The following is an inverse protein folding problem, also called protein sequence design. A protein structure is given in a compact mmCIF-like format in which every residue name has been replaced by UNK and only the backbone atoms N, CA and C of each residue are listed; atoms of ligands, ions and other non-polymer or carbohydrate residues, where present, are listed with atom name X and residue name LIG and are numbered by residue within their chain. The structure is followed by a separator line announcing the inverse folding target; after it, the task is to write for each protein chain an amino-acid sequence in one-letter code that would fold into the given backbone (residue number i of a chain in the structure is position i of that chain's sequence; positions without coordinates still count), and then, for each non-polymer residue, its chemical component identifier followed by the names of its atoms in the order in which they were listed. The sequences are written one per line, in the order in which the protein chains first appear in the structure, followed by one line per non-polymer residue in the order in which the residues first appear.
data_IF_707187426907
#
_entry.id   IF_707187426907
#
_cell.length_a   1.000
_cell.length_b   1.000
_cell.length_c   1.000
_cell.angle_alpha   90.00
_cell.angle_beta   90.00
_cell.angle_gamma   90.00
#
_symmetry.space_group_name_H-M   'P 1'
#
loop_
_entity.id
_entity.type
_entity.pdbx_description
1 polymer ?
#
# COMPACT_ATOMS: atom_id res chain seq x y z
N UNK A 1 1.94 -20.02 0.70
CA UNK A 1 3.20 -19.32 1.16
C UNK A 1 3.82 -18.49 0.09
N UNK A 2 3.99 -17.10 0.35
CA UNK A 2 4.34 -16.29 -0.40
C UNK A 2 5.93 -15.41 0.04
N UNK A 3 7.01 -15.17 -0.60
CA UNK A 3 8.02 -14.54 -0.26
C UNK A 3 8.09 -13.19 -0.95
N UNK A 4 8.13 -12.17 -0.65
CA UNK A 4 8.52 -10.61 -1.28
C UNK A 4 10.12 -10.33 -1.08
N UNK A 5 11.09 -9.95 -2.17
CA UNK A 5 12.60 -9.88 -1.36
C UNK A 5 12.36 -8.83 -2.02
N UNK A 6 12.96 -7.57 -0.89
CA UNK A 6 12.74 -5.87 -1.37
C UNK A 6 14.24 -5.50 -1.53
N UNK A 7 14.44 -5.57 -3.35
CA UNK A 7 15.68 -5.26 -3.87
C UNK A 7 15.83 -4.81 -5.11
N UNK A 8 16.53 -3.68 -5.55
CA UNK A 8 16.70 -2.35 -4.48
C UNK A 8 15.73 -1.46 -4.07
N UNK A 9 15.38 -1.78 -2.62
CA UNK A 9 14.33 -1.22 -2.52
C UNK A 9 14.41 -0.03 -0.90
N UNK A 10 13.42 0.83 -1.15
CA UNK A 10 13.05 2.00 -0.59
C UNK A 10 11.79 2.22 -0.27
N UNK A 11 11.37 2.41 1.22
CA UNK A 11 10.06 3.34 0.68
C UNK A 11 9.57 4.35 0.27
N UNK A 12 10.43 4.95 0.55
CA UNK A 12 10.23 6.90 -0.46
C UNK A 12 10.39 6.63 -1.40
N UNK A 13 10.80 5.56 -2.39
CA UNK A 13 11.48 5.49 -3.57
C UNK A 13 10.15 4.84 -4.31
N UNK A 14 9.31 3.58 -3.74
CA UNK A 14 8.20 2.83 -4.00
C UNK A 14 6.92 3.91 -3.86
N UNK A 15 6.87 4.96 -3.01
CA UNK A 15 5.74 6.17 -3.04
C UNK A 15 5.88 6.65 -4.24
N UNK A 16 7.21 7.39 -4.64
CA UNK A 16 7.39 8.25 -5.48
C UNK A 16 6.92 7.34 -6.65
N UNK A 17 7.40 6.72 -6.90
CA UNK A 17 7.15 5.43 -8.30
C UNK A 17 5.61 5.42 -8.44
N UNK A 18 4.94 5.00 -7.27
CA UNK A 18 3.43 5.05 -7.22
C UNK A 18 2.73 6.28 -7.66
N UNK A 19 3.21 7.28 -6.83
CA UNK A 19 2.92 8.79 -7.14
C UNK A 19 2.96 9.14 -8.80
N UNK A 20 4.04 8.66 -9.10
CA UNK A 20 4.35 8.53 -11.21
C UNK A 20 3.45 8.03 -11.83
N UNK A 21 3.03 6.69 -11.43
CA UNK A 21 2.32 6.18 -12.14
C UNK A 21 0.72 6.49 -12.10
N UNK A 22 0.31 6.84 -10.95
CA UNK A 22 -0.68 8.07 -10.63
C UNK A 22 -0.77 8.85 -12.09
N UNK A 23 0.01 9.92 -11.78
CA UNK A 23 0.23 11.08 -12.93
C UNK A 23 0.38 11.15 -14.19
N UNK A 24 0.99 9.87 -14.85
CA UNK A 24 1.24 9.68 -16.12
C UNK A 24 -0.46 9.03 -16.07
N UNK A 25 -1.21 8.41 -15.78
CA UNK A 25 -2.74 7.76 -14.98
C UNK A 25 -3.68 9.00 -15.61
N UNK A 26 -3.44 10.26 -14.80
CA UNK A 26 -4.13 11.51 -14.99
C UNK A 26 -3.58 12.48 -16.31
N UNK A 27 -2.32 12.26 -16.55
CA UNK A 27 -1.70 12.93 -17.86
C UNK A 27 -2.28 13.00 -19.44
N UNK A 28 -2.56 11.03 -19.51
CA UNK A 28 -3.23 10.02 -20.24
C UNK A 28 -4.51 10.12 -19.94
N UNK A 29 -5.55 10.51 -19.35
CA UNK A 29 -6.62 11.03 -19.47
C UNK A 29 -7.29 9.33 -19.06
N UNK A 30 -6.75 8.51 -18.15
CA UNK A 30 -7.43 7.20 -17.67
C UNK A 30 -8.15 7.62 -16.08
N UNK A 31 -7.23 8.24 -15.63
CA UNK A 31 -7.59 8.97 -14.02
C UNK A 31 -7.75 10.63 -14.46
N UNK A 32 -8.63 10.95 -13.57
CA UNK A 32 -9.08 12.62 -12.80
C UNK A 32 -7.73 12.55 -11.83
N UNK A 33 -8.20 13.91 -11.23
CA UNK A 33 -7.75 14.35 -10.30
C UNK A 33 -8.36 13.42 -8.61
N UNK A 34 -9.86 13.84 -9.16
CA UNK A 34 -10.94 12.91 -7.92
C UNK A 34 -10.80 11.68 -7.86
N UNK A 35 -9.88 10.85 -8.92
CA UNK A 35 -9.83 9.66 -8.44
C UNK A 35 -8.55 9.03 -7.45
N UNK A 36 -8.14 10.09 -7.46
CA UNK A 36 -6.47 9.77 -6.32
C UNK A 36 -7.29 10.11 -5.34
N UNK A 37 -7.21 8.54 -4.33
CA UNK A 37 -7.17 8.78 -2.64
C UNK A 37 -5.87 7.53 -2.29
N UNK A 38 -5.99 7.56 -1.14
CA UNK A 38 -5.31 6.82 -0.09
C UNK A 38 -5.59 4.92 -0.63
N UNK A 39 -6.49 4.61 -1.18
CA UNK A 39 -6.63 3.38 -2.21
C UNK A 39 -6.26 2.85 -3.34
N UNK A 40 -6.38 4.21 -3.96
CA UNK A 40 -5.65 4.00 -5.38
C UNK A 40 -3.82 3.86 -5.63
N UNK A 41 -3.62 4.54 -4.20
CA UNK A 41 -2.08 4.67 -3.93
C UNK A 41 -1.57 3.70 -3.53
N UNK A 42 -2.26 2.69 -2.67
CA UNK A 42 -2.26 1.37 -2.11
C UNK A 42 -1.93 0.28 -3.17
N UNK A 43 -3.21 0.49 -3.76
CA UNK A 43 -3.02 -0.30 -5.70
C UNK A 43 -1.74 -0.28 -6.61
N UNK A 44 -0.77 1.15 -6.30
CA UNK A 44 -0.05 1.30 -6.88
C UNK A 44 0.99 1.15 -6.36
N UNK A 45 1.51 0.87 -5.26
CA UNK A 45 2.44 0.46 -4.22
C UNK A 45 3.30 -1.11 -4.98
N UNK A 46 4.63 -1.24 -4.97
CA UNK A 46 4.65 -2.80 -5.20
C UNK A 46 4.27 -4.08 -4.24
N UNK A 47 3.88 -3.29 -3.45
CA UNK A 47 3.09 -4.37 -2.45
C UNK A 47 2.08 -4.82 -2.50
N UNK A 48 1.02 -4.16 -3.29
CA UNK A 48 -0.76 -4.44 -3.66
C UNK A 48 -0.89 -5.35 -3.58
N UNK A 49 -0.18 -6.59 -4.23
CA UNK A 49 -0.56 -8.24 -4.05
C UNK A 49 -0.86 -8.61 -2.80
N UNK A 50 -0.02 -7.87 -1.84
CA UNK A 50 -0.33 -8.21 -0.50
C UNK A 50 -0.78 -7.56 0.78
N UNK A 51 -1.22 -8.26 1.46
CA UNK A 51 -2.29 -7.51 2.92
C UNK A 51 -0.73 -6.34 3.75
N UNK A 52 -1.06 -5.80 4.23
CA UNK A 52 -0.55 -4.88 4.96
C UNK A 52 0.29 -5.98 6.35
N UNK A 53 1.63 -5.52 6.43
CA UNK A 53 1.68 -6.49 7.58
C UNK A 53 1.46 -6.40 8.71
N UNK A 54 1.26 -7.31 9.54
CA UNK A 54 0.52 -7.12 10.89
C UNK A 54 2.01 -7.28 11.55
N UNK A 55 2.84 -7.44 11.45
CA UNK A 55 4.58 -8.12 12.42
C UNK A 55 5.76 -7.22 11.39
N UNK A 56 6.05 -6.44 11.79
CA UNK A 56 7.48 -5.88 11.50
C UNK A 56 8.84 -6.46 12.39
N UNK A 57 9.48 -7.60 12.30
CA UNK A 57 10.68 -7.81 12.90
C UNK A 57 12.07 -7.05 12.40
N UNK A 58 12.62 -6.78 13.40
CA UNK A 58 13.87 -5.85 13.25
C UNK A 58 14.82 -6.30 14.05
N UNK A 59 16.26 -7.27 13.41
CA UNK A 59 17.08 -7.65 14.23
C UNK A 59 18.33 -6.16 14.70
N UNK A 60 18.99 -6.57 14.89
CA UNK A 60 20.19 -5.92 15.26
C UNK A 60 20.46 -4.72 16.49
N UNK A 61 19.13 -5.09 17.07
CA UNK A 61 18.79 -3.76 18.40
C UNK A 61 18.82 -2.28 18.09
N UNK A 62 18.40 -1.99 16.62
CA UNK A 62 18.60 -0.75 16.56
C UNK A 62 16.66 -0.48 16.27
N UNK A 63 16.41 0.83 16.75
CA UNK A 63 15.41 1.14 16.90
C UNK A 63 14.34 1.95 15.97
N UNK A 64 14.52 2.04 14.43
CA UNK A 64 13.97 2.43 13.38
C UNK A 64 13.42 1.88 12.26
N UNK A 65 12.91 2.08 11.34
CA UNK A 65 12.63 0.90 10.15
C UNK A 65 13.49 1.46 8.90
N UNK A 66 14.33 1.90 8.38
CA UNK A 66 15.38 2.56 7.65
C UNK A 66 14.97 2.78 6.60
N UNK A 67 13.92 3.02 6.45
CA UNK A 67 13.16 3.44 5.15
C UNK A 67 12.31 2.55 4.75
N UNK A 68 11.73 1.29 5.10
CA UNK A 68 11.20 -0.03 5.12
C UNK A 68 9.93 0.30 5.22
N UNK A 69 8.83 0.00 3.94
CA UNK A 69 7.59 -0.26 4.22
C UNK A 69 6.58 1.19 5.07
N UNK A 70 7.15 2.14 4.82
CA UNK A 70 6.19 3.26 5.57
C UNK A 70 4.84 3.19 5.63
N UNK A 71 4.37 3.08 4.44
CA UNK A 71 3.30 3.14 4.07
C UNK A 71 2.40 2.16 4.67
N UNK A 72 3.04 0.45 4.30
CA UNK A 72 2.22 -0.69 5.02
C UNK A 72 2.63 -0.70 6.58
N UNK A 73 3.27 -0.13 6.84
CA UNK A 73 3.80 -0.59 8.29
C UNK A 73 3.01 0.42 8.97
N UNK A 74 2.14 1.03 9.20
CA UNK A 74 1.06 2.10 9.68
C UNK A 74 0.50 1.61 11.11
N UNK A 75 0.04 0.11 10.41
CA UNK A 75 -0.36 -0.44 11.80
C UNK A 75 -0.22 -1.86 12.31
N UNK A 76 1.52 -1.63 11.73
CA UNK A 76 1.93 -3.21 12.32
C UNK A 76 2.45 -3.10 13.49
N UNK A 77 2.70 -4.41 14.08
CA UNK A 77 3.64 -4.23 15.55
C UNK A 77 4.80 -4.55 14.96
N UNK A 78 6.07 -3.42 15.36
CA UNK A 78 7.07 -2.85 15.50
C UNK A 78 7.77 -4.09 16.80
N UNK A 79 8.53 -4.96 16.36
CA UNK A 79 9.38 -5.99 17.12
C UNK A 79 10.92 -5.76 17.19
N UNK A 80 11.42 -4.70 17.77
CA UNK A 80 13.03 -4.80 18.00
C UNK A 80 13.55 -5.59 18.39
N UNK A 81 14.35 -6.60 17.84
CA UNK A 81 14.54 -7.75 18.21
C UNK A 81 16.66 -7.49 18.85
N UNK A 82 17.18 -7.70 20.11
CA UNK A 82 18.81 -6.95 20.09
C UNK A 82 19.23 -8.52 19.39
N UNK A 83 19.20 -9.32 18.75
CA UNK A 83 20.29 -10.05 17.78
C UNK A 83 20.28 -9.96 16.52
N UNK A 84 21.71 -10.13 16.23
CA UNK A 84 22.24 -10.30 14.86
C UNK A 84 21.26 -11.33 13.87
N UNK A 85 21.12 -10.43 12.66
CA UNK A 85 20.47 -11.39 11.72
C UNK A 85 20.71 -13.12 11.59
N UNK A 86 22.15 -13.29 10.85
CA UNK A 86 22.68 -14.42 10.95
C UNK A 86 22.49 -15.53 12.59
N UNK A 87 22.16 -15.12 13.05
CA UNK A 87 21.69 -15.55 14.92
C UNK A 87 20.53 -15.88 15.42
N UNK A 88 19.79 -15.13 13.92
CA UNK A 88 18.55 -15.18 14.52
C UNK A 88 17.78 -16.91 14.64
N UNK A 89 17.13 -16.94 15.52
CA UNK A 89 16.69 -18.31 16.10
C UNK A 89 15.10 -18.39 15.59
N UNK A 90 14.33 -19.93 15.84
CA UNK A 90 13.35 -19.93 16.27
C UNK A 90 12.97 -19.43 17.58
N UNK A 91 13.40 -19.98 18.59
CA UNK A 91 13.04 -18.43 19.72
C UNK A 91 12.79 -17.51 19.65
N UNK A 92 13.76 -16.30 19.07
CA UNK A 92 13.31 -14.82 18.60
C UNK A 92 12.03 -14.95 18.29
N UNK A 93 11.82 -15.87 16.94
CA UNK A 93 10.71 -15.61 16.12
C UNK A 93 9.73 -16.15 16.97
N UNK A 94 9.60 -16.88 18.00
CA UNK A 94 8.25 -16.88 18.87
C UNK A 94 7.78 -15.80 20.04
N UNK A 95 9.55 -15.63 20.21
CA UNK A 95 9.15 -13.73 20.71
C UNK A 95 8.22 -12.76 20.09
N UNK A 96 8.82 -12.64 19.49
CA UNK A 96 8.25 -12.03 18.46
C UNK A 96 6.91 -11.90 17.88
N UNK A 97 6.30 -13.30 17.62
CA UNK A 97 5.05 -13.66 17.92
C UNK A 97 4.31 -13.40 18.82
N UNK A 98 5.06 -13.81 20.48
CA UNK A 98 3.88 -13.49 21.46
C UNK A 98 3.96 -11.78 21.30
N UNK A 99 5.20 -11.22 21.45
CA UNK A 99 4.75 -9.45 21.31
C UNK A 99 3.72 -9.26 20.06
N UNK A 100 3.82 -9.63 19.08
CA UNK A 100 2.22 -9.43 18.53
C UNK A 100 1.44 -9.75 19.16
N UNK A 101 0.84 -10.76 19.73
CA UNK A 101 -0.51 -11.11 19.71
C UNK A 101 -0.73 -10.20 21.30
N UNK A 102 0.31 -9.89 22.37
CA UNK A 102 -0.04 -8.90 23.61
C UNK A 102 -0.20 -7.73 22.56
N UNK A 103 0.45 -7.04 21.76
CA UNK A 103 -0.19 -5.79 21.13
C UNK A 103 -1.40 -5.98 20.15
N UNK A 104 -1.39 -6.71 19.60
CA UNK A 104 -2.71 -6.95 18.18
C UNK A 104 -3.93 -5.96 18.71
N UNK A 105 -4.41 -7.02 19.74
CA UNK A 105 -5.67 -5.91 20.07
C UNK A 105 -5.95 -4.66 20.23
N UNK A 106 -4.76 -3.77 20.93
CA UNK A 106 -4.61 -1.98 20.77
C UNK A 106 -4.59 -1.47 19.67
N UNK A 107 -3.36 -2.31 18.53
CA UNK A 107 -3.29 -2.00 17.49
C UNK A 107 -4.66 -1.93 16.39
N UNK A 108 -5.36 -3.10 16.51
CA UNK A 108 -6.60 -3.38 16.08
C UNK A 108 -7.56 -2.49 16.20
N UNK A 109 -8.10 -2.03 17.29
CA UNK A 109 -8.74 -0.90 17.42
C UNK A 109 -8.16 0.38 17.14
N UNK A 110 -6.47 0.57 16.92
CA UNK A 110 -6.58 1.69 16.13
C UNK A 110 -6.66 1.81 14.99
N UNK A 111 -6.74 0.58 14.39
CA UNK A 111 -6.50 0.37 12.77
C UNK A 111 -8.55 0.87 12.39
N UNK A 112 -9.30 0.29 13.51
CA UNK A 112 -11.00 0.63 13.08
C UNK A 112 -11.08 1.72 13.75
N UNK A 113 -10.82 2.64 14.42
CA UNK A 113 -10.73 3.85 14.63
C UNK A 113 -10.53 4.20 13.37
N UNK A 114 -9.37 4.26 13.03
CA UNK A 114 -8.36 5.32 11.68
C UNK A 114 -9.66 4.97 10.58
N UNK A 115 -10.07 3.61 10.61
CA UNK A 115 -11.11 3.29 9.14
C UNK A 115 -12.21 4.23 9.07
N UNK A 116 -12.98 4.41 10.13
CA UNK A 116 -13.43 4.57 10.58
C UNK A 116 -14.13 6.66 10.56
N UNK A 117 -12.73 7.05 11.40
CA UNK A 117 -12.69 8.61 10.76
C UNK A 117 -12.62 8.40 9.46
N UNK A 118 -11.91 7.87 8.89
CA UNK A 118 -11.52 8.33 7.05
C UNK A 118 -12.86 7.99 6.38
N UNK A 119 -13.62 6.89 6.93
CA UNK A 119 -15.51 6.77 6.64
C UNK A 119 -15.71 7.68 6.45
N UNK A 120 -15.69 8.57 7.72
CA UNK A 120 -16.98 9.58 7.96
C UNK A 120 -15.96 11.47 7.10
N UNK A 121 -15.13 11.17 7.05
CA UNK A 121 -14.39 12.09 6.27
C UNK A 121 -14.52 12.24 4.76
N UNK A 122 -14.66 11.17 4.04
CA UNK A 122 -15.11 10.38 2.79
C UNK A 122 -16.55 10.92 2.66
N UNK A 123 -17.33 10.35 3.47
CA UNK A 123 -18.64 10.96 3.41
C UNK A 123 -18.96 12.13 3.96
N UNK A 124 -18.42 13.14 4.43
CA UNK A 124 -18.48 14.64 4.08
C UNK A 124 -18.27 15.10 3.45
N UNK A 125 -16.71 14.86 2.39
CA UNK A 125 -16.32 15.56 1.31
C UNK A 125 -17.38 14.82 -0.13
N UNK A 126 -18.16 13.93 0.04
CA UNK A 126 -18.79 13.17 -1.03
C UNK A 126 -20.22 14.49 -0.68
N UNK A 127 -20.67 14.64 0.24
CA UNK A 127 -21.78 15.62 0.28
C UNK A 127 -21.59 17.27 0.08
N UNK A 128 -20.77 17.35 0.66
CA UNK A 128 -20.13 19.00 -0.16
C UNK A 128 -19.79 19.05 -1.93
N UNK A 129 -19.45 17.86 -2.39
CA UNK A 129 -19.21 17.33 -3.58
C UNK A 129 -20.52 17.62 -4.30
N UNK A 130 -21.88 16.74 -3.53
CA UNK A 130 -23.45 16.81 -4.00
C UNK A 130 -23.87 18.19 -3.90
N UNK A 131 -23.58 19.39 -3.06
CA UNK A 131 -23.98 20.49 -2.87
C UNK A 131 -23.67 21.40 -3.63
N UNK A 132 -22.25 21.85 -3.95
CA UNK A 132 -21.69 22.51 -4.68
C UNK A 132 -21.95 21.86 -6.33
N UNK A 133 -23.06 21.06 -6.54
CA UNK A 133 -23.09 20.09 -7.86
C UNK A 133 -24.42 19.90 -8.10
N UNK A 134 -25.64 20.84 -7.73
CA UNK A 134 -27.21 20.50 -7.64
C UNK A 134 -27.56 19.58 -8.22
N UNK A 135 -26.70 18.90 -9.77
CA UNK A 135 -27.20 18.20 -10.47
C UNK A 135 -26.52 16.86 -10.47
N UNK A 136 -25.39 16.70 -9.74
CA UNK A 136 -24.50 15.13 -9.89
C UNK A 136 -25.57 14.04 -9.01
N UNK A 137 -25.62 12.64 -10.13
CA UNK A 137 -26.25 11.57 -9.62
C UNK A 137 -24.66 10.99 -9.35
N UNK A 138 -24.54 10.69 -7.73
CA UNK A 138 -23.75 10.35 -7.04
C UNK A 138 -23.41 8.55 -7.07
N UNK A 139 -24.06 8.15 -7.32
CA UNK A 139 -24.01 6.38 -7.97
C UNK A 139 -23.36 6.28 -8.98
N UNK A 140 -24.02 7.39 -10.59
CA UNK A 140 -23.30 7.15 -11.62
C UNK A 140 -22.11 7.77 -11.55
N UNK A 141 -21.59 8.50 -10.46
CA UNK A 141 -19.83 9.09 -10.38
C UNK A 141 -19.31 7.76 -9.79
N UNK A 142 -19.72 7.31 -8.91
CA UNK A 142 -19.10 6.06 -7.83
C UNK A 142 -18.77 5.19 -8.77
N UNK A 143 -19.68 4.47 -9.73
CA UNK A 143 -19.73 3.57 -10.46
C UNK A 143 -18.24 3.93 -12.04
N UNK A 144 -19.01 5.42 -12.64
CA UNK A 144 -17.81 6.07 -13.26
C UNK A 144 -16.37 5.60 -12.60
N UNK A 145 -16.01 6.47 -11.86
CA UNK A 145 -14.79 6.49 -11.19
C UNK A 145 -14.39 5.06 -10.94
N UNK A 146 -14.80 4.05 -9.82
CA UNK A 146 -14.46 2.68 -10.03
C UNK A 146 -14.19 1.79 -11.56
N UNK A 147 -15.13 2.40 -12.30
CA UNK A 147 -14.66 1.64 -14.05
C UNK A 147 -12.95 2.36 -14.11
N UNK A 148 -12.72 3.50 -14.11
CA UNK A 148 -11.81 4.00 -14.78
C UNK A 148 -10.83 3.96 -13.76
N UNK A 149 -10.99 3.65 -12.57
CA UNK A 149 -9.29 2.86 -12.07
C UNK A 149 -9.59 1.62 -12.00
N UNK A 150 -10.52 1.02 -12.01
CA UNK A 150 -9.91 -0.29 -12.92
C UNK A 150 -9.44 -1.04 -13.93
N UNK A 151 -9.83 -0.19 -14.84
CA UNK A 151 -9.06 0.37 -16.42
C UNK A 151 -7.72 0.38 -16.18
N UNK A 152 -7.53 1.63 -15.39
CA UNK A 152 -6.40 1.55 -15.06
C UNK A 152 -5.34 1.16 -14.49
N UNK A 153 -5.84 0.53 -13.19
CA UNK A 153 -4.64 -0.54 -12.81
C UNK A 153 -5.21 -1.89 -13.84
N UNK A 154 -6.04 -2.60 -14.05
CA UNK A 154 -6.02 -3.24 -15.42
C UNK A 154 -4.39 -3.01 -16.18
N UNK A 155 -4.42 -1.92 -17.20
CA UNK A 155 -3.25 -1.72 -17.63
C UNK A 155 -2.03 -1.09 -16.97
N UNK A 156 -1.67 -0.90 -16.04
CA UNK A 156 -0.84 -1.09 -15.05
C UNK A 156 -0.13 -2.06 -15.20
N UNK A 157 -0.90 -2.77 -14.56
CA UNK A 157 -0.54 -4.52 -14.49
C UNK A 157 0.23 -5.52 -16.14
N UNK A 158 -0.46 -4.64 -16.63
CA UNK A 158 -0.18 -5.60 -17.84
C UNK A 158 1.37 -4.48 -18.40
N UNK A 159 0.91 -3.49 -18.17
CA UNK A 159 2.84 -2.93 -18.58
C UNK A 159 4.02 -3.57 -17.51
N UNK A 160 3.44 -3.21 -16.25
CA UNK A 160 4.43 -4.35 -15.54
C UNK A 160 4.96 -5.45 -15.75
N UNK A 161 3.95 -6.25 -16.23
CA UNK A 161 3.89 -7.67 -17.12
C UNK A 161 4.89 -7.82 -18.44
N UNK A 162 4.58 -6.72 -19.19
CA UNK A 162 5.30 -6.27 -20.31
C UNK A 162 6.79 -6.01 -20.12
N UNK A 163 6.62 -5.22 -19.37
CA UNK A 163 8.28 -4.98 -18.85
C UNK A 163 9.43 -5.93 -18.23
N UNK A 164 8.31 -7.06 -17.28
CA UNK A 164 9.04 -7.82 -17.04
C UNK A 164 9.12 -9.32 -18.26
N UNK A 165 8.85 -9.08 -18.79
CA UNK A 165 8.55 -9.79 -20.14
C UNK A 165 10.07 -9.46 -21.11
N UNK A 166 10.16 -8.11 -21.31
CA UNK A 166 11.33 -7.44 -22.05
C UNK A 166 12.60 -7.82 -21.23
N UNK A 167 12.82 -7.61 -20.07
CA UNK A 167 13.82 -8.13 -18.82
C UNK A 167 14.69 -9.92 -19.36
N UNK A 168 13.39 -10.56 -19.75
CA UNK A 168 13.91 -11.64 -19.73
C UNK A 168 14.16 -12.58 -21.06
N UNK A 169 13.33 -11.45 -22.04
CA UNK A 169 13.85 -11.86 -23.15
C UNK A 169 14.97 -12.11 -23.93
N UNK A 170 16.08 -12.95 -24.22
CA UNK A 170 17.30 -12.44 -24.35
C UNK A 170 17.20 -11.51 -25.68
N UNK A 171 17.83 -10.69 -25.80
CA UNK A 171 17.91 -9.79 -27.32
C UNK A 171 18.92 -10.43 -28.19
N UNK A 172 17.83 -11.01 -29.49
CA UNK A 172 18.79 -11.39 -30.38
C UNK A 172 18.77 -10.44 -31.40
N UNK A 173 20.58 -11.00 -30.94
CA UNK A 173 21.30 -10.11 -32.10
C UNK A 173 21.21 -10.65 -33.29
#
# INVERSE_FOLDING_TARGET
AYLNVCFPYTSRHEIAEAITKISEGVQKGALTVSDIDEQLLEECLYTNRSPDPELIIRTSGEVRLSDFLLWQSSFSVLAFVDVLWPTFSFWDFCYAIFYYQRHHKVVEKAREEYLKQRFELEEKANEEEYFLNEEINLENCKTTRSKRISEFLINLENSDLQRIRELIEPVSN
#
